data_IF_486061361723
#
_entry.id   IF_486061361723
#
_cell.length_a   1.000
_cell.length_b   1.000
_cell.length_c   1.000
_cell.angle_alpha   90.00
_cell.angle_beta   90.00
_cell.angle_gamma   90.00
#
_symmetry.space_group_name_H-M   'P 1'
#
loop_
_entity.id
_entity.type
_entity.pdbx_description
1 polymer ?
#
# COMPACT_ATOMS: atom_id res chain seq x y z
N UNK A 1 62.14 18.89 40.28
CA UNK A 1 60.61 19.52 40.19
C UNK A 1 60.15 19.16 38.91
N UNK A 2 59.35 17.85 39.07
CA UNK A 2 58.82 17.43 37.89
C UNK A 2 57.45 18.00 37.46
N UNK A 3 56.89 18.33 36.30
CA UNK A 3 55.47 18.78 36.17
C UNK A 3 54.94 17.09 35.84
N UNK A 4 54.01 16.65 36.67
CA UNK A 4 52.89 15.45 36.45
C UNK A 4 52.27 16.51 34.97
N UNK A 5 52.01 16.11 33.91
CA UNK A 5 51.19 16.63 33.05
C UNK A 5 49.96 15.37 33.19
N UNK A 6 48.99 15.80 33.59
CA UNK A 6 47.70 14.80 33.93
C UNK A 6 46.84 15.09 32.53
N UNK A 7 47.09 13.78 31.58
CA UNK A 7 46.86 13.46 30.07
C UNK A 7 44.92 13.18 30.54
N UNK A 8 44.01 13.90 30.39
CA UNK A 8 42.49 13.78 30.59
C UNK A 8 42.34 12.96 29.41
N UNK A 9 42.18 11.91 29.39
CA UNK A 9 41.65 11.13 27.83
C UNK A 9 40.15 11.31 28.21
N UNK A 10 39.56 12.39 28.12
CA UNK A 10 38.11 11.83 27.86
C UNK A 10 37.51 11.28 27.03
N UNK A 11 37.29 9.55 27.48
CA UNK A 11 36.53 8.58 26.55
C UNK A 11 35.45 9.38 26.19
N UNK A 12 35.67 10.11 25.25
CA UNK A 12 33.93 10.30 24.57
C UNK A 12 33.96 8.97 23.95
N UNK A 13 32.93 7.69 24.78
CA UNK A 13 32.12 6.92 24.28
C UNK A 13 30.47 6.88 24.01
N UNK A 14 31.22 7.52 22.73
CA UNK A 14 29.70 7.96 21.60
C UNK A 14 28.58 6.43 22.00
N UNK A 15 28.34 6.83 22.78
CA UNK A 15 26.78 6.23 22.91
C UNK A 15 25.87 5.91 21.57
N UNK A 16 26.43 5.21 20.59
CA UNK A 16 26.36 4.68 19.69
C UNK A 16 24.49 3.87 20.30
N UNK A 17 23.54 4.82 20.08
CA UNK A 17 22.22 4.73 20.34
C UNK A 17 21.53 3.93 19.07
N UNK A 18 21.48 2.53 19.23
CA UNK A 18 21.14 1.54 18.20
C UNK A 18 19.81 1.56 18.43
N UNK A 19 18.71 2.10 17.52
CA UNK A 19 17.65 1.87 17.02
C UNK A 19 17.13 1.16 17.81
N UNK A 20 15.95 0.73 18.77
CA UNK A 20 15.54 -0.49 19.59
C UNK A 20 14.49 -0.93 18.16
N UNK A 21 14.41 -2.46 18.07
CA UNK A 21 14.18 -3.15 16.85
C UNK A 21 12.69 -3.86 17.35
N UNK A 22 11.51 -3.31 17.21
CA UNK A 22 10.30 -4.41 17.86
C UNK A 22 9.92 -5.13 16.61
N UNK A 23 9.40 -6.48 17.07
CA UNK A 23 9.11 -7.17 16.00
C UNK A 23 7.83 -7.90 16.41
N UNK A 24 6.71 -8.46 15.58
CA UNK A 24 5.37 -8.64 16.38
C UNK A 24 4.24 -9.02 14.77
N UNK A 25 3.34 -9.73 15.59
CA UNK A 25 2.68 -9.88 14.31
C UNK A 25 0.85 -9.19 14.65
N UNK A 26 -0.49 -8.54 13.93
CA UNK A 26 -1.14 -8.37 14.27
C UNK A 26 -2.19 -9.36 13.74
N UNK A 27 -2.82 -9.64 14.73
CA UNK A 27 -4.16 -10.57 13.89
C UNK A 27 -5.85 -10.31 14.83
N UNK A 28 -6.29 -10.85 14.19
CA UNK A 28 -8.14 -10.49 14.76
C UNK A 28 -8.08 -11.47 15.57
N UNK A 29 -9.05 -10.88 17.19
CA UNK A 29 -8.43 -11.52 17.99
C UNK A 29 -9.70 -13.18 18.63
N UNK A 30 -10.91 -12.76 17.45
CA UNK A 30 -11.76 -13.67 17.35
C UNK A 30 -11.08 -15.07 16.52
N UNK A 31 -10.85 -14.97 15.62
CA UNK A 31 -10.69 -16.11 14.34
C UNK A 31 -9.01 -15.92 14.33
N UNK A 32 -8.07 -15.49 15.09
CA UNK A 32 -6.60 -15.50 14.67
C UNK A 32 -5.78 -15.04 13.55
N UNK A 33 -7.05 -15.00 12.56
CA UNK A 33 -6.60 -14.20 11.31
C UNK A 33 -5.25 -13.18 11.24
N UNK A 34 -4.46 -13.45 10.28
CA UNK A 34 -3.25 -11.97 10.13
C UNK A 34 -4.25 -11.34 9.86
N UNK A 35 -4.07 -10.27 10.41
CA UNK A 35 -4.52 -8.44 9.61
C UNK A 35 -3.11 -8.09 8.90
N UNK A 36 -3.20 -8.12 7.57
CA UNK A 36 -2.48 -7.45 6.58
C UNK A 36 -2.48 -5.49 6.60
N UNK A 37 -1.57 -5.66 6.53
CA UNK A 37 -1.69 -3.82 6.10
C UNK A 37 -2.04 -2.74 7.84
N UNK A 38 -2.63 -3.18 8.33
CA UNK A 38 -2.54 -3.10 10.08
C UNK A 38 -1.43 -1.19 10.24
N UNK A 39 -2.16 -0.53 10.53
CA UNK A 39 -1.06 0.62 10.68
C UNK A 39 -0.51 0.17 12.24
N UNK A 40 0.76 0.68 12.05
CA UNK A 40 1.58 0.47 14.12
C UNK A 40 2.18 1.93 13.53
N UNK A 41 1.97 2.54 14.54
CA UNK A 41 2.17 4.76 14.62
C UNK A 41 2.76 4.47 16.10
N UNK A 42 3.61 5.28 16.04
CA UNK A 42 4.37 6.00 16.79
C UNK A 42 4.59 7.52 17.28
N UNK A 43 4.88 8.13 15.61
CA UNK A 43 4.86 9.88 15.26
C UNK A 43 4.83 9.33 14.04
N UNK A 44 4.91 10.76 13.17
CA UNK A 44 4.67 10.55 11.68
C UNK A 44 5.70 10.04 11.34
N UNK A 45 7.23 10.41 11.52
CA UNK A 45 8.01 10.12 11.20
C UNK A 45 8.79 8.32 11.75
N UNK A 46 7.94 7.96 12.49
CA UNK A 46 8.08 6.38 13.21
C UNK A 46 6.55 5.43 13.05
N UNK A 47 6.89 4.88 12.09
CA UNK A 47 5.12 3.88 11.58
C UNK A 47 6.11 2.83 10.85
N UNK A 48 4.74 1.85 10.74
CA UNK A 48 5.10 0.78 9.73
C UNK A 48 3.81 0.53 9.42
N UNK A 49 3.04 -0.69 8.54
CA UNK A 49 2.51 -1.74 8.61
C UNK A 49 2.87 -2.88 8.68
N UNK A 50 1.76 -3.66 8.88
CA UNK A 50 2.06 -5.08 9.00
C UNK A 50 2.45 -5.41 7.42
N UNK A 51 2.64 -6.41 7.09
CA UNK A 51 2.77 -6.81 5.69
C UNK A 51 1.36 -7.98 5.68
N UNK A 52 1.86 -8.56 4.16
CA UNK A 52 0.59 -9.54 3.74
C UNK A 52 0.76 -10.79 4.84
N UNK A 53 1.18 -11.42 5.53
CA UNK A 53 1.10 -12.21 6.68
C UNK A 53 1.19 -11.61 8.33
N UNK A 54 0.40 -10.50 8.14
CA UNK A 54 0.57 -9.87 9.50
C UNK A 54 1.38 -9.28 10.26
N UNK A 55 2.32 -9.26 9.58
CA UNK A 55 3.98 -9.21 10.98
C UNK A 55 4.23 -7.63 9.94
N UNK A 56 5.22 -7.21 11.87
CA UNK A 56 5.52 -5.90 11.32
C UNK A 56 7.00 -5.81 11.68
N UNK A 57 7.91 -4.86 11.80
CA UNK A 57 8.85 -4.59 12.18
C UNK A 57 8.80 -2.91 12.08
N UNK A 58 9.24 -2.23 13.25
CA UNK A 58 9.55 -0.98 13.66
C UNK A 58 10.96 -0.41 14.57
N UNK A 59 11.73 -0.14 13.61
CA UNK A 59 12.69 0.49 14.23
C UNK A 59 12.97 1.86 14.97
N UNK A 60 13.10 2.01 16.41
CA UNK A 60 12.79 3.60 16.89
C UNK A 60 13.75 3.52 18.09
N UNK A 61 13.99 5.23 18.23
CA UNK A 61 14.46 5.24 19.53
C UNK A 61 13.86 5.67 20.52
N UNK A 62 12.51 6.18 19.86
CA UNK A 62 11.65 6.88 20.50
C UNK A 62 10.88 6.20 22.21
N UNK A 63 10.35 6.51 23.27
CA UNK A 63 9.96 6.06 24.50
C UNK A 63 8.44 6.70 23.89
N UNK A 64 7.49 5.61 24.72
CA UNK A 64 5.71 6.04 24.97
C UNK A 64 5.23 4.89 24.60
N UNK A 65 3.94 5.00 23.47
CA UNK A 65 3.24 4.09 22.90
C UNK A 65 2.98 3.80 21.90
N UNK A 66 3.07 2.96 21.19
CA UNK A 66 2.37 2.44 19.66
C UNK A 66 0.95 2.90 20.08
N UNK A 67 0.00 2.67 18.58
CA UNK A 67 -1.00 3.22 18.19
C UNK A 67 -1.38 2.12 17.20
N UNK A 68 -1.65 1.37 17.24
CA UNK A 68 -1.90 -0.09 15.83
C UNK A 68 -3.54 -0.06 16.04
N UNK A 69 -4.15 0.73 14.40
CA UNK A 69 -5.13 0.52 13.76
C UNK A 69 -5.70 -0.05 12.53
N UNK A 70 -6.60 -0.52 12.68
CA UNK A 70 -7.14 -1.42 11.58
C UNK A 70 -8.41 -1.18 10.95
N UNK A 71 -8.83 -1.20 9.90
CA UNK A 71 -10.56 -0.38 9.46
C UNK A 71 -11.15 -1.77 9.86
N UNK A 72 -12.67 -1.00 10.50
CA UNK A 72 -13.58 -2.32 11.35
C UNK A 72 -13.04 -2.42 12.63
N UNK A 73 -12.25 -2.41 12.95
CA UNK A 73 -11.21 -2.95 14.31
C UNK A 73 -11.07 -1.74 15.28
N UNK A 74 -11.39 -2.24 16.86
CA UNK A 74 -10.93 -1.48 18.02
C UNK A 74 -9.16 -0.69 17.76
N UNK A 75 -9.05 0.21 17.90
CA UNK A 75 -7.75 0.77 17.95
C UNK A 75 -6.85 0.09 19.26
N UNK A 76 -5.33 -0.17 19.07
CA UNK A 76 -4.73 -0.73 20.44
C UNK A 76 -3.59 0.21 20.90
N UNK A 77 -3.83 1.06 21.92
CA UNK A 77 -2.91 1.74 22.37
C UNK A 77 -1.81 0.75 23.26
N UNK A 78 -0.27 0.23 23.32
CA UNK A 78 0.39 -0.50 23.40
C UNK A 78 1.81 0.37 23.83
N UNK A 79 2.59 0.24 25.37
CA UNK A 79 3.45 0.33 25.82
C UNK A 79 4.48 -0.28 24.63
N UNK A 80 5.55 0.64 23.77
CA UNK A 80 6.51 0.01 23.05
C UNK A 80 7.38 -0.92 23.74
N UNK A 81 7.55 -0.62 25.06
CA UNK A 81 7.82 -2.18 26.12
C UNK A 81 7.42 -3.54 26.20
N UNK A 82 5.74 -3.27 25.00
CA UNK A 82 4.67 -4.59 25.28
C UNK A 82 4.73 -4.61 23.82
N UNK A 83 5.63 -3.81 23.04
CA UNK A 83 5.00 -4.26 21.30
C UNK A 83 5.44 -5.68 20.20
N UNK A 84 6.80 -6.20 21.12
CA UNK A 84 6.71 -7.59 20.75
C UNK A 84 5.59 -9.01 20.84
N UNK A 85 5.80 -9.59 19.60
CA UNK A 85 4.90 -10.35 20.01
C UNK A 85 3.66 -10.44 19.25
N UNK A 86 2.59 -11.15 19.54
CA UNK A 86 1.41 -10.96 18.71
C UNK A 86 0.24 -9.86 19.46
N UNK A 87 -0.40 -9.30 18.85
CA UNK A 87 -1.17 -8.19 18.79
C UNK A 87 -2.34 -8.36 18.62
N UNK A 88 -3.72 -8.85 19.67
CA UNK A 88 -4.91 -9.54 18.82
C UNK A 88 -5.53 -7.98 19.02
N UNK A 89 -6.76 -7.88 17.51
CA UNK A 89 -7.29 -6.73 17.79
C UNK A 89 -8.53 -7.09 17.56
N UNK A 90 -9.65 -6.72 18.36
CA UNK A 90 -10.99 -6.95 18.52
C UNK A 90 -11.47 -5.92 17.08
N UNK A 91 -12.64 -6.76 16.39
CA UNK A 91 -13.74 -6.26 15.03
C UNK A 91 -14.63 -5.30 15.93
N UNK A 92 -15.05 -4.29 15.16
CA UNK A 92 -16.03 -3.71 15.23
C UNK A 92 -17.32 -4.61 15.49
N UNK A 93 -18.94 -4.16 15.82
CA UNK A 93 -19.97 -5.32 15.58
C UNK A 93 -20.62 -4.77 14.85
N UNK A 94 -21.58 -5.73 13.83
CA UNK A 94 -21.77 -5.28 12.98
C UNK A 94 -23.12 -5.18 13.69
N UNK A 95 -23.73 -4.31 13.68
CA UNK A 95 -25.37 -3.79 14.17
C UNK A 95 -26.17 -3.86 13.12
N UNK A 96 -26.82 -5.30 13.21
CA UNK A 96 -27.90 -5.46 12.42
C UNK A 96 -29.46 -4.90 13.08
N UNK A 97 -29.32 -4.00 13.63
CA UNK A 97 -30.47 -3.16 14.37
C UNK A 97 -30.87 -2.21 13.29
N UNK A 98 -32.01 -2.25 12.73
CA UNK A 98 -32.91 -0.78 12.18
C UNK A 98 -32.00 0.17 11.46
N UNK A 99 -31.27 -0.24 9.82
CA UNK A 99 -31.46 0.33 9.28
C UNK A 99 -32.37 1.87 9.39
N UNK A 100 -32.22 2.72 10.16
CA UNK A 100 -32.80 3.95 10.46
C UNK A 100 -31.85 4.85 8.73
N UNK A 101 -32.67 4.61 7.84
CA UNK A 101 -32.25 4.68 5.97
C UNK A 101 -31.72 6.22 6.70
N UNK A 102 -30.76 5.66 6.39
CA UNK A 102 -29.83 6.90 6.30
C UNK A 102 -29.44 6.88 4.58
N UNK A 103 -30.18 8.10 3.59
CA UNK A 103 -30.34 7.29 2.52
C UNK A 103 -28.67 7.13 1.96
N UNK A 104 -28.27 5.99 0.94
CA UNK A 104 -26.90 6.03 1.08
C UNK A 104 -26.85 6.89 -0.11
N UNK A 105 -27.62 7.56 -0.59
CA UNK A 105 -26.99 8.58 -1.75
C UNK A 105 -26.70 9.98 -0.42
N UNK A 106 -26.94 10.01 0.58
CA UNK A 106 -27.10 10.94 1.21
C UNK A 106 -25.49 10.91 1.51
N UNK A 107 -25.32 9.35 1.61
CA UNK A 107 -23.39 8.86 2.48
C UNK A 107 -22.86 9.37 1.31
N UNK A 108 -22.78 8.88 0.58
CA UNK A 108 -21.89 8.81 -1.09
C UNK A 108 -21.90 10.11 -1.15
N UNK A 109 -23.23 11.19 -1.40
CA UNK A 109 -22.93 12.32 -1.44
C UNK A 109 -21.89 13.60 -0.44
N UNK A 110 -21.98 12.95 0.60
CA UNK A 110 -21.12 13.82 1.60
C UNK A 110 -19.56 13.61 1.51
N UNK A 111 -19.67 12.27 1.29
CA UNK A 111 -18.32 11.57 1.00
C UNK A 111 -17.85 12.08 -0.07
N UNK A 112 -18.23 12.46 -0.89
CA UNK A 112 -17.89 13.17 -2.50
C UNK A 112 -17.46 14.70 -1.96
N UNK A 113 -18.49 15.11 -1.36
CA UNK A 113 -17.70 16.78 -1.19
C UNK A 113 -17.38 16.72 0.07
N UNK A 114 -16.84 15.84 0.87
CA UNK A 114 -15.60 15.64 1.73
C UNK A 114 -13.47 15.88 0.93
N UNK A 115 -14.43 14.99 -0.27
CA UNK A 115 -13.15 14.55 -1.23
C UNK A 115 -12.87 15.76 -1.86
N UNK A 116 -13.94 16.65 -2.23
CA UNK A 116 -13.83 18.03 -3.09
C UNK A 116 -13.62 19.13 -2.15
N UNK A 117 -13.77 19.05 -0.95
CA UNK A 117 -13.43 20.27 -0.26
C UNK A 117 -11.68 20.09 0.71
N UNK A 118 -11.43 18.75 0.81
CA UNK A 118 -10.29 18.26 0.84
C UNK A 118 -8.82 18.87 -0.44
N UNK A 119 -9.91 18.34 -1.62
CA UNK A 119 -8.80 18.47 -2.73
C UNK A 119 -8.87 20.29 -3.04
N UNK A 120 -9.59 21.03 -3.05
CA UNK A 120 -9.58 22.71 -3.07
C UNK A 120 -8.46 23.39 -1.75
N UNK A 121 -8.87 22.45 -0.88
CA UNK A 121 -7.84 23.10 0.48
C UNK A 121 -6.28 22.31 0.17
N UNK A 122 -6.06 21.29 -0.55
CA UNK A 122 -4.87 20.61 -0.12
C UNK A 122 -3.71 21.22 -1.26
N UNK A 123 -2.82 22.02 -1.35
CA UNK A 123 -1.62 22.58 -2.03
C UNK A 123 -0.75 22.04 -1.72
N UNK A 124 0.23 21.16 -3.05
CA UNK A 124 1.81 20.53 -2.81
C UNK A 124 1.90 19.78 -1.63
N UNK A 125 1.56 19.06 -1.42
CA UNK A 125 1.75 18.04 -0.35
C UNK A 125 2.36 16.82 -0.83
N UNK A 126 3.56 16.41 -0.82
CA UNK A 126 4.53 15.63 -0.98
C UNK A 126 4.75 14.14 0.15
N UNK A 127 4.82 12.79 -0.49
CA UNK A 127 4.94 12.19 0.45
C UNK A 127 6.31 10.55 -0.75
N UNK A 128 7.00 10.89 0.37
CA UNK A 128 8.09 9.36 -0.43
C UNK A 128 6.92 8.15 -0.06
N UNK A 129 7.39 7.12 -0.65
CA UNK A 129 6.18 6.28 -1.04
C UNK A 129 7.26 4.68 -1.20
N UNK A 130 7.38 3.42 -0.76
CA UNK A 130 8.15 2.59 -1.49
C UNK A 130 6.77 1.68 -2.44
N UNK A 131 7.07 1.66 -3.22
CA UNK A 131 6.33 -0.09 -4.37
C UNK A 131 7.33 -0.64 -4.46
N UNK A 132 6.38 -2.27 -3.84
CA UNK A 132 7.88 -3.13 -4.30
C UNK A 132 6.34 -3.98 -4.98
N UNK A 133 7.36 -4.91 -5.29
CA UNK A 133 6.26 -6.09 -6.69
C UNK A 133 6.94 -7.18 -6.90
N UNK A 134 6.42 -8.46 -6.16
CA UNK A 134 6.93 -9.69 -6.39
C UNK A 134 5.85 -10.45 -7.78
N UNK A 135 6.53 -11.27 -9.26
CA UNK A 135 5.87 -11.70 -9.91
C UNK A 135 5.83 -13.12 -9.70
N UNK A 136 5.27 -13.95 -9.63
CA UNK A 136 5.38 -15.73 -9.23
C UNK A 136 4.58 -16.47 -11.06
N UNK A 137 5.23 -17.46 -11.14
CA UNK A 137 5.12 -17.85 -12.75
C UNK A 137 4.98 -19.60 -11.80
N UNK A 138 4.13 -19.88 -11.90
CA UNK A 138 3.12 -20.99 -11.66
C UNK A 138 4.63 -21.42 -9.77
N UNK A 139 4.22 -20.13 -9.20
CA UNK A 139 4.49 -20.39 -7.94
C UNK A 139 5.89 -20.24 -8.00
N UNK A 140 6.95 -19.90 -8.85
CA UNK A 140 8.23 -20.17 -8.73
C UNK A 140 8.36 -17.93 -9.09
N UNK A 141 8.94 -17.63 -8.07
CA UNK A 141 9.42 -16.11 -8.24
C UNK A 141 10.05 -15.95 -9.53
N UNK A 142 9.83 -15.07 -10.75
CA UNK A 142 10.00 -14.67 -11.74
C UNK A 142 11.17 -13.77 -11.66
N UNK A 143 10.19 -12.35 -11.29
CA UNK A 143 10.41 -11.26 -11.37
C UNK A 143 10.39 -10.62 -9.63
N UNK A 144 11.30 -9.54 -9.24
CA UNK A 144 11.41 -8.74 -8.25
C UNK A 144 11.94 -7.70 -8.59
N UNK A 145 10.58 -6.02 -8.00
CA UNK A 145 10.60 -4.70 -8.13
C UNK A 145 10.64 -4.23 -7.31
N UNK A 146 11.64 -2.93 -6.96
CA UNK A 146 11.65 -2.64 -5.19
C UNK A 146 11.74 -0.97 -5.50
N UNK A 147 11.13 0.04 -5.30
CA UNK A 147 11.12 1.78 -6.10
C UNK A 147 10.86 2.43 -4.60
N UNK A 148 11.73 2.89 -4.10
CA UNK A 148 11.03 4.50 -4.03
C UNK A 148 11.01 5.80 -4.87
N UNK A 149 10.02 6.30 -4.85
CA UNK A 149 9.21 7.27 -5.51
C UNK A 149 8.69 8.31 -4.42
N UNK A 150 9.08 9.60 -5.06
CA UNK A 150 8.29 10.88 -4.66
C UNK A 150 6.83 10.83 -5.10
N UNK A 151 5.42 11.00 -4.18
CA UNK A 151 4.17 11.50 -5.33
C UNK A 151 3.87 12.98 -4.29
N UNK A 152 2.61 13.31 -5.28
CA UNK A 152 1.65 13.94 -4.66
C UNK A 152 0.59 13.07 -4.01
N UNK A 153 0.65 13.14 -2.70
CA UNK A 153 -0.51 11.93 -2.30
C UNK A 153 -1.90 13.13 -2.20
N UNK A 154 -2.52 12.16 -2.42
CA UNK A 154 -4.44 12.54 -2.70
C UNK A 154 -4.61 11.41 -2.28
N UNK A 155 -5.94 11.25 -2.86
CA UNK A 155 -6.78 9.94 -2.50
C UNK A 155 -6.49 9.02 -3.60
N UNK A 156 -5.39 9.43 -4.93
CA UNK A 156 -4.96 8.60 -5.48
C UNK A 156 -3.37 9.60 -5.73
N UNK A 157 -2.74 9.42 -6.20
CA UNK A 157 -0.84 9.61 -6.23
C UNK A 157 -0.65 10.33 -7.87
N UNK A 158 0.06 11.23 -7.41
CA UNK A 158 0.07 12.33 -8.95
C UNK A 158 1.80 12.59 -8.61
N UNK A 159 2.06 12.68 -10.15
CA UNK A 159 3.37 13.74 -10.66
C UNK A 159 3.96 12.99 -9.79
N UNK A 160 4.92 11.33 -9.72
CA UNK A 160 5.50 10.63 -9.41
C UNK A 160 6.61 10.95 -9.89
N UNK A 161 7.84 10.38 -9.13
CA UNK A 161 9.41 11.38 -9.11
C UNK A 161 10.04 10.02 -8.87
N UNK A 162 10.69 9.10 -9.61
CA UNK A 162 11.44 7.69 -8.98
C UNK A 162 12.50 8.80 -7.95
N UNK A 163 13.03 8.05 -6.94
CA UNK A 163 14.48 8.08 -5.95
C UNK A 163 14.86 7.30 -6.46
N UNK A 164 15.22 6.08 -6.28
CA UNK A 164 16.07 5.15 -6.32
C UNK A 164 15.21 3.46 -6.55
N UNK A 165 15.63 2.42 -7.09
CA UNK A 165 14.95 1.00 -7.34
C UNK A 165 15.70 0.41 -7.67
N UNK A 166 15.34 -1.16 -7.66
CA UNK A 166 16.27 -2.15 -8.19
C UNK A 166 15.33 -3.08 -8.81
N UNK A 167 15.69 -4.18 -9.75
CA UNK A 167 14.99 -4.82 -10.32
C UNK A 167 15.79 -6.23 -10.64
N UNK A 168 15.28 -7.10 -10.73
CA UNK A 168 15.64 -8.65 -10.84
C UNK A 168 14.62 -8.96 -11.17
N UNK A 169 14.97 -10.30 -12.85
CA UNK A 169 14.08 -11.19 -13.32
C UNK A 169 14.89 -12.23 -13.41
N UNK A 170 14.70 -13.59 -13.09
CA UNK A 170 15.23 -15.15 -13.73
C UNK A 170 14.43 -15.48 -15.22
N UNK A 171 15.49 -15.36 -16.14
CA UNK A 171 15.46 -16.05 -17.31
C UNK A 171 15.17 -17.26 -17.31
N UNK A 172 13.83 -17.60 -17.52
CA UNK A 172 13.35 -19.32 -17.09
C UNK A 172 13.49 -20.00 -19.04
N UNK A 173 14.57 -20.32 -19.55
CA UNK A 173 14.19 -21.37 -20.57
C UNK A 173 14.14 -20.15 -22.19
N UNK A 174 13.58 -21.35 -22.96
CA UNK A 174 13.12 -21.34 -24.20
C UNK A 174 12.14 -20.17 -24.65
N UNK A 175 11.42 -19.63 -23.86
CA UNK A 175 9.83 -19.10 -23.86
C UNK A 175 10.06 -17.50 -24.20
N UNK A 176 11.00 -17.30 -24.35
CA UNK A 176 10.91 -15.92 -24.44
C UNK A 176 11.35 -15.02 -22.95
N UNK A 177 12.27 -13.87 -23.14
CA UNK A 177 12.54 -12.76 -22.01
C UNK A 177 10.26 -12.28 -21.88
N UNK A 178 9.91 -12.71 -21.16
CA UNK A 178 8.27 -12.68 -20.71
C UNK A 178 8.51 -11.66 -19.60
N UNK A 179 8.88 -9.97 -19.43
CA UNK A 179 8.76 -9.05 -18.36
C UNK A 179 7.29 -8.67 -18.45
N UNK A 180 6.76 -9.83 -17.03
CA UNK A 180 5.29 -9.70 -16.84
C UNK A 180 4.33 -8.69 -16.88
N UNK A 181 5.66 -7.21 -16.17
CA UNK A 181 4.40 -6.18 -16.06
C UNK A 181 5.48 -5.12 -14.96
N UNK A 182 5.81 -4.22 -15.47
CA UNK A 182 5.49 -2.90 -15.52
C UNK A 182 5.07 -1.97 -15.41
N UNK A 183 3.28 -2.68 -15.49
CA UNK A 183 2.61 -1.86 -15.77
C UNK A 183 1.26 -1.61 -14.76
N UNK A 184 1.84 -2.55 -13.68
CA UNK A 184 1.10 -2.31 -12.52
C UNK A 184 1.25 -1.72 -11.43
N UNK A 185 2.50 -0.61 -11.65
CA UNK A 185 2.79 0.83 -10.71
C UNK A 185 1.87 1.94 -11.43
N UNK A 186 1.55 1.69 -12.58
CA UNK A 186 0.58 2.33 -13.51
C UNK A 186 -0.83 2.76 -13.16
N UNK A 187 -1.25 1.48 -12.62
CA UNK A 187 -2.77 1.42 -11.95
C UNK A 187 -2.84 2.05 -10.47
N UNK A 188 -1.73 2.51 -9.62
CA UNK A 188 -1.98 3.24 -8.75
C UNK A 188 -2.78 4.88 -9.27
N UNK A 189 -1.87 5.05 -10.50
CA UNK A 189 -2.64 6.09 -11.04
C UNK A 189 -4.34 6.25 -11.35
N UNK A 190 -4.92 4.89 -11.55
CA UNK A 190 -6.14 4.84 -12.09
C UNK A 190 -6.81 5.74 -10.93
N UNK A 191 -7.74 6.63 -11.38
CA UNK A 191 -8.29 7.72 -10.89
C UNK A 191 -9.43 7.05 -10.20
N UNK A 192 -9.62 6.52 -9.30
CA UNK A 192 -11.20 5.90 -8.32
C UNK A 192 -12.53 6.60 -8.43
N UNK A 193 -11.91 8.17 -8.43
CA UNK A 193 -13.24 9.07 -8.22
C UNK A 193 -12.83 9.94 -9.22
N UNK A 194 -13.29 9.44 -10.59
CA UNK A 194 -13.15 10.16 -11.70
C UNK A 194 -14.62 10.46 -11.60
N UNK A 195 -14.71 12.11 -11.59
CA UNK A 195 -16.51 12.76 -12.20
C UNK A 195 -17.06 12.25 -12.80
N UNK A 196 -15.80 11.77 -13.82
CA UNK A 196 -17.24 11.46 -15.35
C UNK A 196 -16.12 9.65 -16.28
N UNK A 197 -17.04 9.21 -16.19
CA UNK A 197 -16.55 7.83 -16.92
C UNK A 197 -16.02 7.86 -18.40
N UNK A 198 -15.07 8.03 -18.69
CA UNK A 198 -14.08 7.75 -19.97
C UNK A 198 -14.56 6.81 -20.37
N UNK A 199 -14.56 6.45 -21.60
CA UNK A 199 -14.45 5.23 -22.67
C UNK A 199 -13.20 4.83 -22.03
N UNK A 200 -13.43 3.27 -21.99
CA UNK A 200 -12.17 2.01 -21.91
C UNK A 200 -11.45 2.65 -20.12
N UNK A 201 -12.07 3.16 -19.34
CA UNK A 201 -11.45 3.29 -18.39
C UNK A 201 -12.52 2.01 -17.42
N UNK A 202 -12.41 1.53 -15.89
CA UNK A 202 -12.52 1.15 -14.95
C UNK A 202 -13.79 2.10 -14.27
N UNK A 203 -15.15 1.57 -14.04
CA UNK A 203 -16.06 2.35 -13.84
C UNK A 203 -15.68 2.51 -12.00
N UNK A 204 -15.38 3.69 -11.78
CA UNK A 204 -15.43 3.85 -10.43
C UNK A 204 -16.57 3.66 -9.61
N UNK A 205 -16.40 3.61 -7.97
CA UNK A 205 -17.16 3.17 -7.51
C UNK A 205 -18.64 4.47 -6.80
N UNK A 206 -17.97 5.83 -6.49
CA UNK A 206 -18.19 7.07 -6.54
C UNK A 206 -18.45 7.87 -8.03
N UNK A 207 -19.49 7.75 -8.64
CA UNK A 207 -19.35 8.53 -10.04
C UNK A 207 -20.88 8.77 -9.51
N UNK A 208 -21.49 10.05 -10.65
CA UNK A 208 -22.66 10.32 -10.23
C UNK A 208 -23.65 9.23 -10.90
N UNK A 209 -23.30 8.45 -11.85
CA UNK A 209 -24.06 7.32 -12.54
C UNK A 209 -24.24 5.85 -11.88
N UNK A 210 -23.70 5.95 -10.88
CA UNK A 210 -23.08 4.67 -10.41
C UNK A 210 -24.49 3.85 -10.01
N UNK A 211 -25.44 4.50 -10.11
CA UNK A 211 -26.81 3.26 -9.91
C UNK A 211 -27.36 2.54 -11.22
N UNK A 212 -26.57 3.49 -12.38
CA UNK A 212 -26.78 2.47 -13.42
C UNK A 212 -25.91 1.02 -13.74
N UNK A 213 -24.71 1.16 -13.14
CA UNK A 213 -24.16 0.25 -13.42
C UNK A 213 -23.80 -0.84 -12.07
N UNK A 214 -24.39 -0.59 -10.79
CA UNK A 214 -24.28 -1.29 -9.32
C UNK A 214 -26.06 -1.18 -8.80
N UNK A 215 -25.49 -2.28 -8.25
CA UNK A 215 -26.74 -3.00 -6.98
C UNK A 215 -25.48 -2.56 -5.75
N UNK A 216 -26.24 -2.08 -4.94
CA UNK A 216 -25.59 -1.47 -3.57
C UNK A 216 -26.35 -2.24 -2.43
N UNK A 217 -25.36 -2.66 -1.50
CA UNK A 217 -25.58 -2.83 -0.54
C UNK A 217 -24.89 -2.13 1.17
N UNK A 218 -25.57 -1.94 1.99
CA UNK A 218 -25.11 -0.80 3.42
C UNK A 218 -24.92 -1.89 4.71
N UNK A 219 -24.16 -1.43 5.15
CA UNK A 219 -23.84 -2.38 6.91
C UNK A 219 -23.06 -1.08 7.32
N UNK A 220 -23.81 -1.19 8.46
CA UNK A 220 -23.02 0.09 9.89
C UNK A 220 -22.25 -0.95 10.62
N UNK A 221 -20.63 -0.85 10.60
CA UNK A 221 -19.78 -1.09 12.00
C UNK A 221 -19.81 -0.26 12.97
N UNK A 222 -20.41 -0.35 13.88
CA UNK A 222 -20.29 -0.08 15.49
C UNK A 222 -19.23 -0.19 16.41
N UNK A 223 -18.20 0.97 16.82
CA UNK A 223 -17.16 0.88 17.37
C UNK A 223 -17.61 1.64 18.90
N UNK A 224 -16.84 1.71 19.59
CA UNK A 224 -16.91 2.64 20.63
C UNK A 224 -17.65 4.25 20.61
N UNK A 225 -16.69 4.79 20.10
CA UNK A 225 -16.97 5.93 19.72
C UNK A 225 -17.60 6.33 18.09
N UNK A 226 -17.32 5.50 17.40
CA UNK A 226 -17.46 5.92 15.84
C UNK A 226 -18.26 4.73 15.03
N UNK A 227 -19.06 5.31 13.83
CA UNK A 227 -19.59 4.21 13.47
C UNK A 227 -18.52 4.39 12.01
N UNK A 228 -18.43 3.17 11.08
CA UNK A 228 -18.38 3.08 9.84
C UNK A 228 -18.87 2.07 8.90
N UNK A 229 -18.98 3.26 8.02
CA UNK A 229 -20.62 3.02 6.73
C UNK A 229 -19.42 1.88 6.10
N UNK A 230 -20.50 1.41 5.64
CA UNK A 230 -19.29 -0.13 4.41
C UNK A 230 -20.65 0.12 3.55
N UNK A 231 -20.27 0.36 2.08
CA UNK A 231 -21.36 0.26 1.13
C UNK A 231 -19.86 -0.50 -0.02
N UNK A 232 -21.43 -1.34 -0.02
CA UNK A 232 -20.76 -2.53 -1.35
C UNK A 232 -21.38 -2.67 -2.38
N UNK A 233 -20.48 -2.45 -3.61
CA UNK A 233 -21.03 -2.21 -5.06
C UNK A 233 -21.30 -3.37 -5.63
N UNK A 234 -21.82 -4.10 -6.48
CA UNK A 234 -22.05 -5.26 -7.14
C UNK A 234 -22.45 -4.40 -8.52
N UNK A 235 -21.68 -4.99 -9.58
CA UNK A 235 -21.82 -4.87 -11.04
C UNK A 235 -23.16 -5.36 -11.49
N UNK A 236 -23.75 -5.19 -11.66
CA UNK A 236 -25.05 -5.30 -12.74
C UNK A 236 -24.64 -6.27 -13.78
N UNK A 237 -25.28 -7.69 -13.87
CA UNK A 237 -25.32 -8.36 -14.92
C UNK A 237 -25.22 -8.03 -16.43
N UNK A 238 -25.62 -6.77 -17.03
CA UNK A 238 -25.61 -6.11 -17.90
C UNK A 238 -24.63 -5.45 -18.46
N UNK A 239 -23.64 -4.96 -17.35
CA UNK A 239 -22.79 -4.06 -17.27
C UNK A 239 -21.13 -4.93 -18.51
N UNK A 240 -21.39 -4.77 -19.75
CA UNK A 240 -19.83 -5.33 -20.23
C UNK A 240 -18.57 -4.18 -20.02
N UNK A 241 -18.32 -3.31 -19.72
CA UNK A 241 -17.22 -2.74 -19.99
C UNK A 241 -16.60 -3.26 -18.37
N UNK A 242 -14.85 -2.83 -18.11
CA UNK A 242 -14.26 -2.71 -17.31
C UNK A 242 -14.87 -2.45 -16.19
N UNK A 243 -15.01 -3.03 -14.77
CA UNK A 243 -16.09 -2.29 -13.66
C UNK A 243 -15.59 -3.01 -12.73
N UNK A 244 -15.22 -2.09 -11.68
CA UNK A 244 -14.96 -2.39 -10.32
C UNK A 244 -15.69 -2.92 -9.47
N UNK A 245 -15.74 -3.71 -9.11
CA UNK A 245 -16.70 -4.18 -7.62
C UNK A 245 -16.20 -4.34 -6.18
N UNK A 246 -16.54 -4.13 -5.47
CA UNK A 246 -16.13 -3.92 -3.63
C UNK A 246 -16.80 -3.70 -2.81
N UNK A 247 -16.48 -3.21 -1.72
CA UNK A 247 -16.60 -2.02 -0.19
C UNK A 247 -15.86 -1.05 -0.46
N UNK A 248 -16.61 0.33 0.31
CA UNK A 248 -16.31 1.53 0.52
C UNK A 248 -16.37 1.59 1.88
N UNK A 249 -15.19 1.97 3.01
CA UNK A 249 -15.28 2.35 4.28
C UNK A 249 -15.89 3.51 4.18
N UNK A 250 -16.27 4.35 5.05
CA UNK A 250 -16.71 5.81 5.03
C UNK A 250 -16.40 5.95 6.93
N UNK A 251 -16.05 6.82 6.99
CA UNK A 251 -16.65 7.17 8.55
C UNK A 251 -17.71 8.10 8.68
N UNK A 252 -17.81 7.72 10.08
CA UNK A 252 -19.15 8.12 10.42
C UNK A 252 -19.33 9.26 10.65
N UNK A 253 -18.64 9.79 11.33
CA UNK A 253 -18.33 11.31 12.15
C UNK A 253 -18.48 12.28 10.78
N UNK A 254 -17.34 12.07 10.13
CA UNK A 254 -16.68 13.59 9.29
C UNK A 254 -16.73 12.92 7.49
N UNK A 255 -17.68 11.65 7.11
CA UNK A 255 -17.66 11.22 5.69
C UNK A 255 -16.06 11.05 5.17
N UNK A 256 -14.75 11.19 5.83
CA UNK A 256 -13.61 10.58 5.01
C UNK A 256 -13.56 9.09 4.64
N UNK A 257 -12.94 8.75 3.48
CA UNK A 257 -12.83 7.40 3.08
C UNK A 257 -11.89 6.86 3.81
N UNK A 258 -11.84 6.08 4.40
CA UNK A 258 -11.49 5.40 5.10
C UNK A 258 -10.30 4.13 4.49
N UNK A 259 -11.19 3.35 3.77
CA UNK A 259 -10.53 2.27 3.38
C UNK A 259 -11.45 2.05 1.54
N UNK A 260 -10.90 1.61 0.87
CA UNK A 260 -11.98 0.72 -0.44
C UNK A 260 -11.12 -0.44 -0.66
N UNK A 261 -11.87 -1.40 -0.55
CA UNK A 261 -11.15 -2.81 -1.30
C UNK A 261 -12.02 -3.22 -3.25
N UNK A 262 -11.67 -3.63 -3.85
CA UNK A 262 -12.36 -4.22 -5.08
C UNK A 262 -11.34 -4.97 -5.95
N UNK A 263 -12.24 -5.72 -6.94
CA UNK A 263 -11.78 -6.57 -7.97
C UNK A 263 -12.91 -5.65 -9.40
N UNK A 264 -11.43 -6.04 -10.12
CA UNK A 264 -11.99 -5.41 -11.85
C UNK A 264 -12.40 -6.41 -12.48
N UNK A 265 -13.65 -6.43 -12.62
CA UNK A 265 -14.87 -7.64 -13.69
C UNK A 265 -14.58 -6.82 -15.05
N UNK A 266 -14.53 -8.02 -15.80
CA UNK A 266 -14.04 -8.14 -17.32
C UNK A 266 -12.72 -7.46 -17.80
N UNK A 267 -11.82 -7.25 -16.96
CA UNK A 267 -10.58 -6.77 -17.13
C UNK A 267 -9.86 -7.72 -18.16
N UNK A 268 -8.97 -7.52 -19.21
CA UNK A 268 -7.99 -7.84 -20.06
C UNK A 268 -6.72 -6.77 -20.07
N UNK A 269 -4.97 -7.97 -20.08
CA UNK A 269 -4.48 -7.62 -20.77
C UNK A 269 -4.58 -8.27 -22.22
N UNK A 270 -3.61 -6.97 -22.75
CA UNK A 270 -3.30 -7.21 -24.43
C UNK A 270 -2.14 -7.57 -24.36
N UNK A 271 -2.06 -8.42 -25.33
CA UNK A 271 -0.62 -9.34 -25.78
C UNK A 271 -0.94 -9.54 -27.21
N UNK A 272 0.12 -8.97 -28.15
CA UNK A 272 -0.04 -8.65 -29.38
C UNK A 272 -1.43 -8.43 -29.81
N UNK A 273 -2.22 -9.48 -30.83
CA UNK A 273 -3.76 -9.13 -30.54
C UNK A 273 -5.08 -9.74 -29.97
N UNK A 274 -3.76 -10.61 -28.97
CA UNK A 274 -5.03 -11.27 -27.95
C UNK A 274 -5.38 -10.47 -26.80
N UNK A 275 -6.44 -10.43 -26.59
CA UNK A 275 -7.15 -10.09 -24.95
C UNK A 275 -6.68 -11.35 -24.02
N UNK A 276 -6.33 -11.47 -22.88
CA UNK A 276 -6.12 -12.13 -22.17
C UNK A 276 -6.93 -11.49 -20.61
N UNK A 277 -7.83 -12.73 -20.13
CA UNK A 277 -8.38 -12.44 -18.57
C UNK A 277 -7.88 -11.72 -17.59
N UNK A 278 -7.50 -10.92 -17.17
CA UNK A 278 -7.37 -10.55 -15.90
C UNK A 278 -8.27 -10.27 -14.86
N UNK A 279 -7.77 -10.81 -13.83
CA UNK A 279 -8.02 -10.46 -12.48
C UNK A 279 -7.43 -9.90 -11.65
N UNK A 280 -7.69 -8.42 -10.95
CA UNK A 280 -6.93 -7.54 -10.54
C UNK A 280 -8.16 -7.30 -9.40
N UNK A 281 -7.36 -7.30 -7.95
CA UNK A 281 -7.99 -6.82 -6.90
C UNK A 281 -6.97 -6.12 -6.11
N UNK A 282 -7.64 -5.04 -5.75
CA UNK A 282 -7.30 -3.79 -5.25
C UNK A 282 -7.08 -3.34 -3.90
N UNK A 283 -6.82 -3.13 -3.19
CA UNK A 283 -7.24 -2.97 -1.36
C UNK A 283 -6.55 -1.52 -1.07
N UNK A 284 -6.80 -0.78 -0.63
CA UNK A 284 -6.29 0.63 -0.65
C UNK A 284 -7.03 1.51 0.84
N UNK A 285 -5.86 1.42 1.61
CA UNK A 285 -6.50 1.95 2.81
C UNK A 285 -5.59 3.34 3.31
N UNK A 286 -6.82 4.62 3.52
CA UNK A 286 -5.93 5.74 3.56
C UNK A 286 -6.33 6.24 4.95
N UNK A 287 -5.42 7.15 5.44
CA UNK A 287 -5.20 8.32 6.27
C UNK A 287 -5.57 9.40 6.33
N UNK A 288 -5.82 10.03 7.56
CA UNK A 288 -5.85 11.15 7.81
C UNK A 288 -4.72 12.14 9.15
N UNK A 289 -3.40 12.34 8.21
CA UNK A 289 -2.68 12.53 9.60
C UNK A 289 -2.45 14.41 8.95
N UNK A 290 -2.76 15.23 8.11
CA UNK A 290 -2.82 16.54 8.09
C UNK A 290 -3.84 17.45 7.67
N UNK A 291 -5.24 16.71 8.16
CA UNK A 291 -6.23 16.81 8.16
C UNK A 291 -6.95 17.17 6.53
N UNK A 292 -6.18 15.96 5.55
CA UNK A 292 -6.99 15.24 4.23
C UNK A 292 -6.56 14.07 4.36
N UNK A 293 -7.37 13.11 3.69
CA UNK A 293 -7.07 12.18 3.09
C UNK A 293 -6.39 11.50 2.42
N UNK A 294 -5.21 10.82 2.59
CA UNK A 294 -4.09 10.45 2.30
C UNK A 294 -3.74 8.92 1.80
N UNK A 295 -3.49 8.33 0.93
CA UNK A 295 -3.18 7.12 0.53
C UNK A 295 -2.02 6.94 1.78
N UNK A 296 -2.28 5.26 2.83
CA UNK A 296 -1.37 4.99 4.05
C UNK A 296 -0.72 3.61 3.39
N UNK A 297 -1.54 2.84 2.68
CA UNK A 297 -1.12 2.06 1.50
C UNK A 297 -1.89 1.19 0.73
N UNK A 298 -1.71 0.70 -0.11
CA UNK A 298 -2.35 0.27 -1.40
C UNK A 298 -1.95 -1.15 -1.75
N UNK A 299 -2.35 -2.61 -1.92
CA UNK A 299 -2.42 -4.03 -2.24
C UNK A 299 -2.69 -4.01 -3.72
N UNK A 300 -1.96 -4.53 -4.58
CA UNK A 300 -2.82 -5.11 -5.71
C UNK A 300 -2.00 -6.26 -6.45
N UNK A 301 -3.31 -7.23 -6.14
CA UNK A 301 -2.79 -8.46 -6.86
C UNK A 301 -3.51 -8.90 -7.96
N UNK A 302 -2.94 -9.26 -9.32
CA UNK A 302 -2.94 -9.33 -10.13
C UNK A 302 -3.25 -11.14 -10.64
N UNK A 303 -3.79 -11.45 -11.33
CA UNK A 303 -3.87 -13.17 -11.78
C UNK A 303 -4.26 -13.38 -13.67
N UNK A 304 -3.66 -13.81 -13.97
CA UNK A 304 -3.80 -13.99 -15.60
C UNK A 304 -3.37 -15.26 -16.58
N UNK A 305 -3.59 -16.07 -16.81
CA UNK A 305 -2.95 -17.00 -17.32
C UNK A 305 -2.15 -16.96 -19.14
N UNK A 306 -1.21 -17.37 -19.18
CA UNK A 306 -0.51 -16.92 -20.09
C UNK A 306 0.67 -17.86 -20.80
N UNK A 307 0.31 -18.72 -22.05
CA UNK A 307 0.98 -19.60 -22.49
C UNK A 307 1.12 -20.91 -21.68
N UNK A 308 0.09 -20.99 -21.23
CA UNK A 308 -0.36 -22.19 -20.04
C UNK A 308 0.35 -21.98 -18.80
N UNK A 309 0.82 -21.28 -18.59
CA UNK A 309 1.42 -20.98 -17.16
C UNK A 309 0.42 -19.59 -16.07
N UNK A 310 0.17 -19.97 -14.93
CA UNK A 310 -0.71 -19.27 -14.25
C UNK A 310 0.67 -18.11 -13.43
N UNK A 311 0.19 -17.10 -14.06
CA UNK A 311 0.96 -15.61 -13.89
C UNK A 311 0.01 -14.86 -12.33
N UNK A 312 1.10 -15.13 -11.55
CA UNK A 312 0.75 -14.20 -10.00
C UNK A 312 1.55 -12.78 -9.41
N UNK A 313 1.19 -11.66 -9.83
CA UNK A 313 1.58 -10.30 -9.58
C UNK A 313 0.86 -10.01 -8.22
N UNK A 314 1.81 -9.67 -6.99
CA UNK A 314 1.49 -9.50 -5.57
C UNK A 314 2.50 -7.77 -5.50
N UNK A 315 1.83 -6.44 -5.37
CA UNK A 315 2.67 -5.58 -5.68
C UNK A 315 1.46 -4.89 -4.09
N UNK A 316 2.75 -4.23 -3.38
CA UNK A 316 2.48 -2.93 -2.37
C UNK A 316 2.88 -1.60 -2.55
N UNK A 317 2.25 -0.65 -2.04
CA UNK A 317 2.42 0.82 -2.15
C UNK A 317 2.39 1.06 -0.55
N UNK A 318 3.26 1.54 0.30
CA UNK A 318 3.41 1.77 1.23
C UNK A 318 4.34 3.95 1.18
N UNK A 319 3.01 4.52 2.14
CA UNK A 319 3.48 6.17 2.42
C UNK A 319 4.48 5.83 3.90
N UNK A 320 5.47 6.43 3.41
CA UNK A 320 6.96 6.31 4.19
C UNK A 320 7.03 7.69 5.20
N UNK A 321 6.05 8.83 4.34
CA UNK A 321 6.20 9.94 4.95
C UNK A 321 6.90 11.22 4.41
N UNK A 322 6.98 12.69 4.69
CA UNK A 322 7.58 13.13 4.41
C UNK A 322 9.21 13.83 4.57
N UNK A 323 10.10 12.28 4.09
CA UNK A 323 10.97 12.31 4.08
C UNK A 323 11.28 13.22 2.70
N UNK A 324 12.53 13.93 2.62
CA UNK A 324 13.52 14.80 1.71
C UNK A 324 14.42 13.93 1.43
N UNK A 325 14.24 13.15 0.21
CA UNK A 325 15.33 12.33 -0.10
C UNK A 325 15.49 13.17 -1.88
N UNK A 326 16.27 13.47 -2.25
CA UNK A 326 16.38 13.85 -3.46
C UNK A 326 16.03 13.10 -4.59
N UNK A 327 15.26 13.87 -5.53
CA UNK A 327 14.40 13.48 -6.60
C UNK A 327 15.57 13.18 -7.67
N UNK A 328 15.20 12.09 -8.83
CA UNK A 328 16.41 11.87 -9.78
C UNK A 328 15.61 12.29 -11.08
N UNK A 329 14.59 11.70 -10.98
CA UNK A 329 13.87 11.75 -12.19
C UNK A 329 12.29 11.51 -11.92
N UNK A 330 11.15 12.14 -12.99
CA UNK A 330 9.64 11.81 -13.24
C UNK A 330 9.65 10.45 -14.05
N UNK A 331 8.87 10.30 -13.47
CA UNK A 331 7.99 8.89 -13.66
C UNK A 331 7.00 9.47 -14.42
N UNK A 332 6.67 9.59 -16.44
CA UNK A 332 5.65 9.53 -16.82
C UNK A 332 4.82 8.41 -16.74
N UNK A 333 3.23 8.28 -16.55
CA UNK A 333 2.57 7.49 -17.47
C UNK A 333 2.79 6.89 -18.20
N UNK A 334 2.86 5.40 -18.21
CA UNK A 334 3.29 4.37 -19.38
C UNK A 334 4.92 4.75 -19.88
N UNK A 335 5.64 4.60 -18.35
CA UNK A 335 7.13 4.65 -18.72
C UNK A 335 7.18 3.42 -18.08
N UNK A 336 8.36 2.76 -19.11
CA UNK A 336 8.87 2.02 -18.47
C UNK A 336 9.80 1.97 -17.56
N UNK A 337 9.55 1.12 -16.38
CA UNK A 337 9.93 1.89 -15.03
C UNK A 337 11.46 0.37 -14.51
N UNK A 338 11.31 -0.49 -15.48
CA UNK A 338 12.43 -1.21 -15.50
C UNK A 338 13.77 -0.92 -16.36
N UNK A 339 13.73 -0.09 -17.65
CA UNK A 339 14.32 0.78 -18.15
C UNK A 339 15.22 1.99 -17.43
N UNK A 340 14.44 2.43 -16.54
CA UNK A 340 14.79 3.47 -15.69
C UNK A 340 15.53 2.96 -14.34
N UNK A 341 14.92 2.27 -14.25
CA UNK A 341 15.84 1.41 -12.39
C UNK A 341 17.04 0.83 -13.32
N UNK A 342 17.16 0.47 -14.48
CA UNK A 342 18.47 -0.24 -15.01
C UNK A 342 19.88 0.97 -15.38
N UNK A 343 19.42 2.08 -15.34
CA UNK A 343 20.05 3.03 -15.34
C UNK A 343 20.58 3.53 -14.07
N UNK A 344 20.03 3.43 -13.22
CA UNK A 344 20.53 3.60 -11.80
C UNK A 344 21.69 2.80 -11.64
N UNK A 345 22.68 3.68 -10.32
CA UNK A 345 23.27 2.64 -9.47
C UNK A 345 22.26 2.02 -8.57
N UNK A 346 23.16 0.41 -8.08
CA UNK A 346 23.01 -0.37 -7.13
C UNK A 346 23.35 0.19 -6.06
N UNK A 347 22.67 0.30 -4.72
CA UNK A 347 23.50 0.95 -3.19
C UNK A 347 22.79 -0.21 -2.44
N UNK A 348 23.67 -1.38 -2.09
CA UNK A 348 23.22 -2.03 -1.26
C UNK A 348 23.17 -1.55 0.58
N UNK A 349 23.68 -0.56 0.82
CA UNK A 349 24.12 0.36 1.94
C UNK A 349 22.46 0.83 2.45
N UNK A 350 21.82 1.36 1.03
CA UNK A 350 20.67 2.04 1.03
C UNK A 350 19.55 0.96 1.34
N UNK A 351 19.77 0.02 0.66
CA UNK A 351 18.65 -1.31 0.63
C UNK A 351 18.80 -2.01 1.89
N UNK A 352 19.66 -2.01 2.27
CA UNK A 352 19.60 -2.41 4.01
C UNK A 352 19.49 -1.75 4.82
N UNK A 353 19.39 -0.46 4.52
CA UNK A 353 19.07 0.89 5.88
C UNK A 353 17.30 1.09 5.55
N UNK A 354 17.12 0.20 4.63
CA UNK A 354 15.71 0.86 4.38
C UNK A 354 14.96 -0.33 4.59
N UNK A 355 14.23 0.11 5.61
CA UNK A 355 12.92 -1.84 6.05
C UNK A 355 11.97 -1.58 6.32
N UNK A 356 11.46 0.00 5.63
CA UNK A 356 9.80 0.44 6.78
C UNK A 356 8.96 -0.54 6.89
N UNK A 357 8.81 -1.51 6.08
CA UNK A 357 7.52 -2.58 5.79
C UNK A 357 8.69 -3.84 5.84
N UNK A 358 8.03 -4.58 6.60
CA UNK A 358 9.17 -5.44 7.15
C UNK A 358 8.71 -7.05 5.76
N UNK A 359 9.85 -7.28 5.21
CA UNK A 359 9.32 -7.93 3.95
C UNK A 359 8.60 -9.63 4.71
N UNK A 360 8.06 -10.29 3.75
CA UNK A 360 7.60 -11.95 4.08
C UNK A 360 8.93 -12.47 3.71
N UNK A 361 8.23 -13.59 4.61
CA UNK A 361 9.10 -14.72 4.02
C UNK A 361 9.74 -15.06 2.43
N UNK A 362 9.00 -15.14 1.83
CA UNK A 362 8.90 -15.08 0.12
C UNK A 362 9.90 -13.81 -0.57
N UNK A 363 9.29 -12.90 -0.10
CA UNK A 363 10.57 -11.59 -0.36
C UNK A 363 11.85 -11.79 -0.18
N UNK A 364 12.10 -11.97 0.85
CA UNK A 364 13.15 -12.20 1.82
C UNK A 364 13.93 -13.00 1.17
N UNK A 365 13.50 -14.75 0.48
CA UNK A 365 14.29 -15.49 -0.08
C UNK A 365 14.59 -15.07 -1.44
N UNK A 366 13.44 -14.35 -1.95
CA UNK A 366 14.18 -14.27 -3.28
C UNK A 366 14.83 -12.94 -3.67
N UNK A 367 14.85 -11.84 -2.54
CA UNK A 367 15.89 -10.80 -2.47
C UNK A 367 17.17 -11.40 -2.44
N UNK A 368 17.58 -12.27 -1.18
CA UNK A 368 18.68 -13.08 -1.18
C UNK A 368 19.17 -14.05 -2.14
N UNK A 369 18.39 -14.94 -3.07
CA UNK A 369 18.37 -15.71 -3.92
C UNK A 369 18.86 -14.50 -5.12
N UNK A 370 18.51 -13.61 -5.28
CA UNK A 370 18.52 -12.61 -6.35
C UNK A 370 19.81 -11.42 -6.39
N UNK A 371 20.40 -11.51 -5.26
CA UNK A 371 21.53 -10.56 -4.56
C UNK A 371 22.95 -11.98 -4.69
N UNK A 372 22.55 -13.25 -4.52
CA UNK A 372 23.62 -14.23 -4.71
C UNK A 372 23.88 -14.68 -5.97
N UNK A 373 22.88 -14.05 -6.71
CA UNK A 373 22.97 -14.34 -8.24
C UNK A 373 23.69 -13.42 -8.76
N UNK A 374 23.80 -12.13 -8.36
CA UNK A 374 24.12 -10.39 -8.81
C UNK A 374 22.93 -10.46 -10.42
N UNK A 375 21.70 -10.57 -9.62
CA UNK A 375 21.04 -10.88 -11.37
C UNK A 375 19.62 -9.22 -10.72
N UNK A 376 20.07 -8.49 -10.06
CA UNK A 376 19.55 -6.98 -10.21
C UNK A 376 20.57 -5.97 -11.17
N UNK A 377 19.62 -5.70 -12.17
CA UNK A 377 20.12 -5.21 -13.11
C UNK A 377 20.84 -4.12 -13.15
N UNK A 378 20.47 -3.20 -12.17
CA UNK A 378 21.69 -1.94 -12.07
C UNK A 378 22.91 -2.81 -11.11
N UNK A 379 22.84 -3.97 -10.88
CA UNK A 379 24.42 -4.42 -10.14
C UNK A 379 25.26 -4.22 -10.73
N UNK A 380 25.93 -3.64 -10.68
CA UNK A 380 27.84 -3.27 -11.79
C UNK A 380 29.01 -3.17 -10.85
#
# INVERSE_FOLDING_TARGET
MGKYLLFFVLLFSSLHIYPQCYQGYVVDEETNACLPFATVFVSQDCRTVTNADGAFTLDTNLKGVARISYVGYHEQIIPLSRLNGTIKMKPYVVNLHEVTAYPIDVTIKRAMDQLLLEAKSYKNKESDFIYRQVTLNDRTCNEYIETFFNAKSEISLRKLSLITGRYATLKTGKDGDFSYCTNFFSLVQLGLFARKIKKNMPIPFLTSEYKKYYNIDYTILSGVNSNIYVITFKAKRNVKNVIIEGKLYIDGQDYRILKYEGTLRNSTLSYGKRKIPLTLSINTVYTNRRGFTEIESEELNGNYRLFGKDILIKALIFNVGEKKIEHKKRIKYNYNLKEIISSMNYDSNFWRQHNEVRKTPLEKKVIELFESKNVFTNMR
#
